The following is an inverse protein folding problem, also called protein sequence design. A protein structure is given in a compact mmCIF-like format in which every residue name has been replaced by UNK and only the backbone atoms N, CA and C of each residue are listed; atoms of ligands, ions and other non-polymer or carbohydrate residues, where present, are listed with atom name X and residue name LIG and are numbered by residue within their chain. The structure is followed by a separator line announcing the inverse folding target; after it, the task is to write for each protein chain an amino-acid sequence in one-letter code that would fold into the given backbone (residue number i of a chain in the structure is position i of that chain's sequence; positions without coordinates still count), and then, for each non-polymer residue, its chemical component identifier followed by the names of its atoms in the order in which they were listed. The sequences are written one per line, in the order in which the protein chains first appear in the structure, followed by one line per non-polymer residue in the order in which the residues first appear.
data_IF_480811349833
#
_entry.id   IF_480811349833
#
_cell.length_a   1.000
_cell.length_b   1.000
_cell.length_c   1.000
_cell.angle_alpha   90.00
_cell.angle_beta   90.00
_cell.angle_gamma   90.00
#
_symmetry.space_group_name_H-M   'P 1'
#
loop_
_entity.id
_entity.type
_entity.pdbx_description
1 polymer ?
#
# COMPACT_ATOMS: atom_id res chain seq x y z
N UNK A 1 -7.76 -39.02 16.93
CA UNK A 1 -9.10 -38.79 16.28
C UNK A 1 -9.09 -37.91 15.32
N UNK A 2 -8.86 -37.92 13.43
CA UNK A 2 -9.05 -37.51 12.35
C UNK A 2 -7.78 -36.43 11.86
N UNK A 3 -6.65 -36.92 11.03
CA UNK A 3 -6.11 -36.26 10.06
C UNK A 3 -6.74 -36.57 9.19
N UNK A 4 -7.35 -35.84 7.85
CA UNK A 4 -7.93 -36.21 7.04
C UNK A 4 -7.06 -36.00 6.31
N UNK A 5 -6.81 -36.53 5.25
CA UNK A 5 -5.87 -37.14 4.46
C UNK A 5 -6.47 -35.56 3.11
N UNK A 6 -5.34 -35.09 2.89
CA UNK A 6 -5.11 -34.69 1.39
C UNK A 6 -4.59 -35.04 0.81
N UNK A 7 -5.41 -36.91 0.48
CA UNK A 7 -5.09 -37.66 -0.80
C UNK A 7 -4.89 -36.87 -2.07
N UNK A 8 -4.34 -35.91 -2.75
CA UNK A 8 -4.34 -36.05 -4.40
C UNK A 8 -5.21 -36.94 -5.22
N UNK A 9 -6.32 -36.77 -5.79
CA UNK A 9 -7.50 -37.01 -6.48
C UNK A 9 -6.05 -38.35 -7.65
N UNK A 10 -7.13 -39.89 -8.19
CA UNK A 10 -6.25 -40.21 -9.07
C UNK A 10 -5.89 -39.62 -10.33
N UNK A 11 -7.09 -38.58 -10.81
CA UNK A 11 -6.33 -37.80 -11.46
C UNK A 11 -5.91 -36.83 -11.31
N UNK A 12 -5.43 -36.15 -10.45
CA UNK A 12 -4.60 -34.96 -9.98
C UNK A 12 -3.12 -35.86 -9.87
N UNK A 13 -3.19 -37.22 -9.47
CA UNK A 13 -1.86 -38.18 -9.41
C UNK A 13 -1.54 -38.30 -10.57
N UNK A 14 -2.46 -38.75 -11.60
CA UNK A 14 -2.01 -38.73 -13.24
C UNK A 14 -1.40 -37.60 -13.82
N UNK A 15 -1.99 -36.96 -13.49
CA UNK A 15 -1.55 -35.26 -14.12
C UNK A 15 -0.20 -34.72 -13.92
N UNK A 16 0.18 -35.62 -12.76
CA UNK A 16 2.02 -34.80 -11.68
C UNK A 16 2.86 -36.08 -12.28
N UNK A 17 2.13 -37.38 -12.85
CA UNK A 17 2.88 -38.16 -13.39
C UNK A 17 2.75 -38.26 -15.05
N UNK A 18 2.54 -37.76 -15.50
CA UNK A 18 2.13 -37.01 -17.10
C UNK A 18 3.25 -35.77 -17.43
N UNK A 19 2.88 -35.04 -16.51
CA UNK A 19 3.74 -33.69 -16.39
C UNK A 19 5.32 -33.76 -16.11
N UNK A 20 5.75 -35.22 -15.63
CA UNK A 20 7.42 -35.06 -15.32
C UNK A 20 7.85 -35.77 -16.69
N UNK A 21 6.87 -36.84 -17.12
CA UNK A 21 7.17 -37.64 -18.90
C UNK A 21 7.47 -36.50 -19.98
N UNK A 22 6.97 -35.45 -20.00
CA UNK A 22 6.56 -34.40 -21.19
C UNK A 22 8.36 -33.82 -21.15
N UNK A 23 8.75 -33.73 -22.75
CA UNK A 23 9.72 -32.74 -23.03
C UNK A 23 9.55 -31.79 -22.94
N UNK A 24 10.31 -30.62 -22.63
CA UNK A 24 10.06 -28.91 -22.77
C UNK A 24 9.25 -28.70 -24.01
N UNK A 25 9.47 -29.24 -25.77
CA UNK A 25 9.15 -29.02 -26.52
C UNK A 25 7.07 -29.54 -26.70
N UNK A 26 7.28 -30.38 -26.04
CA UNK A 26 5.73 -31.53 -25.98
C UNK A 26 4.81 -30.61 -24.85
N UNK A 27 5.49 -30.21 -23.52
CA UNK A 27 5.53 -29.39 -22.52
C UNK A 27 4.46 -27.31 -23.41
N UNK A 28 5.69 -27.32 -24.41
CA UNK A 28 5.50 -25.99 -24.79
C UNK A 28 4.20 -26.31 -25.40
N UNK A 29 4.37 -27.38 -26.64
CA UNK A 29 2.73 -27.61 -27.29
C UNK A 29 1.27 -27.56 -26.95
N UNK A 30 1.35 -28.32 -25.53
CA UNK A 30 0.40 -28.32 -24.70
C UNK A 30 0.26 -27.05 -24.07
N UNK A 31 1.16 -26.12 -23.66
CA UNK A 31 0.62 -25.26 -23.53
C UNK A 31 0.12 -23.93 -24.53
N UNK A 32 0.85 -24.48 -26.17
CA UNK A 32 -0.21 -23.09 -27.07
C UNK A 32 -1.24 -23.88 -27.05
N UNK A 33 -1.94 -24.73 -26.88
CA UNK A 33 -2.73 -25.72 -27.43
C UNK A 33 -3.65 -25.27 -26.01
N UNK A 34 -3.88 -25.27 -24.94
CA UNK A 34 -4.24 -24.69 -23.79
C UNK A 34 -4.70 -23.32 -24.07
N UNK A 35 -3.90 -22.43 -24.50
CA UNK A 35 -3.47 -20.99 -24.55
C UNK A 35 -4.87 -20.67 -25.80
N UNK A 36 -4.77 -21.79 -27.31
CA UNK A 36 -5.76 -21.66 -28.34
C UNK A 36 -6.75 -21.95 -27.94
N UNK A 37 -6.82 -23.01 -26.64
CA UNK A 37 -8.81 -23.20 -26.67
C UNK A 37 -8.82 -22.39 -25.67
N UNK A 38 -8.24 -21.78 -24.73
CA UNK A 38 -8.55 -20.86 -23.79
C UNK A 38 -9.20 -19.32 -24.58
N UNK A 39 -8.38 -18.37 -25.57
CA UNK A 39 -8.64 -17.70 -26.49
C UNK A 39 -9.76 -18.25 -27.34
N UNK A 40 -10.27 -19.14 -27.89
CA UNK A 40 -11.18 -19.66 -28.44
C UNK A 40 -12.71 -19.72 -27.36
N UNK A 41 -12.23 -19.95 -26.26
CA UNK A 41 -13.66 -19.63 -24.99
C UNK A 41 -13.29 -18.43 -24.86
N UNK A 42 -13.03 -17.28 -25.20
CA UNK A 42 -12.69 -15.65 -24.96
C UNK A 42 -13.30 -15.37 -26.13
N UNK A 43 -13.57 -15.75 -27.47
CA UNK A 43 -13.95 -15.15 -28.08
C UNK A 43 -15.39 -15.89 -28.71
N UNK A 44 -15.72 -16.58 -27.72
CA UNK A 44 -17.29 -17.14 -27.62
C UNK A 44 -18.28 -16.25 -26.78
N UNK A 45 -18.91 -14.87 -26.58
CA UNK A 45 -19.45 -14.41 -25.70
C UNK A 45 -20.22 -14.91 -25.31
N UNK A 46 -21.10 -16.03 -25.45
CA UNK A 46 -22.08 -17.00 -25.28
C UNK A 46 -21.57 -17.68 -23.54
N UNK A 47 -20.14 -17.73 -23.85
CA UNK A 47 -19.76 -18.98 -22.94
C UNK A 47 -18.97 -18.00 -21.39
N UNK A 48 -19.62 -16.85 -21.58
CA UNK A 48 -18.73 -15.75 -20.51
C UNK A 48 -20.02 -15.32 -19.40
N UNK A 49 -19.33 -15.48 -18.27
CA UNK A 49 -20.28 -14.80 -17.20
C UNK A 49 -20.83 -13.40 -17.39
N UNK A 50 -21.57 -13.08 -17.14
CA UNK A 50 -22.34 -11.68 -17.42
C UNK A 50 -22.18 -10.85 -15.81
N UNK A 51 -21.47 -9.26 -15.74
CA UNK A 51 -21.45 -9.07 -14.09
C UNK A 51 -24.00 -8.36 -14.09
N UNK A 52 -23.94 -8.95 -13.08
CA UNK A 52 -25.08 -8.53 -12.53
C UNK A 52 -25.00 -7.14 -11.71
N UNK A 53 -24.22 -6.83 -11.23
CA UNK A 53 -23.51 -5.61 -10.85
C UNK A 53 -22.10 -5.25 -10.89
N UNK A 54 -21.65 -3.83 -10.24
CA UNK A 54 -20.56 -3.47 -10.14
C UNK A 54 -20.70 -2.68 -9.14
N UNK A 55 -19.31 -1.84 -8.67
CA UNK A 55 -19.49 -0.83 -7.79
C UNK A 55 -17.70 -0.77 -7.31
N UNK A 56 -17.74 0.20 -7.05
CA UNK A 56 -16.20 0.70 -6.59
C UNK A 56 -16.01 0.65 -4.77
N UNK A 57 -14.84 -0.46 -4.22
CA UNK A 57 -14.65 -0.85 -2.97
C UNK A 57 -13.03 0.42 -2.84
N UNK A 58 -13.32 1.21 -2.01
CA UNK A 58 -12.02 2.17 -1.63
C UNK A 58 -11.03 1.37 -1.09
N UNK A 59 -9.51 1.64 -1.29
CA UNK A 59 -7.83 1.38 -0.39
C UNK A 59 -7.83 2.74 -0.01
N UNK A 60 -8.12 3.48 0.83
CA UNK A 60 -7.92 4.69 1.04
C UNK A 60 -8.40 5.77 0.16
N UNK A 61 -7.13 6.49 -0.80
CA UNK A 61 -7.65 7.44 -1.84
C UNK A 61 -7.67 6.47 -3.43
N UNK A 62 -7.93 5.16 -3.60
CA UNK A 62 -7.67 4.26 -4.73
C UNK A 62 -8.98 3.84 -4.71
N UNK A 63 -9.62 3.75 -6.17
CA UNK A 63 -10.60 3.31 -6.41
C UNK A 63 -10.81 1.56 -7.05
N UNK A 64 -11.01 0.91 -6.60
CA UNK A 64 -10.93 -0.45 -7.11
C UNK A 64 -12.02 -1.36 -7.95
N UNK A 65 -12.46 -1.29 -9.09
CA UNK A 65 -13.42 -1.89 -9.45
C UNK A 65 -13.73 -3.52 -9.26
N UNK A 66 -15.53 -3.37 -8.59
CA UNK A 66 -15.48 -4.91 -8.23
C UNK A 66 -17.07 -5.16 -8.81
N UNK A 67 -17.51 -6.59 -9.14
CA UNK A 67 -18.92 -6.76 -9.84
C UNK A 67 -18.83 -8.08 -9.06
N UNK A 68 -20.08 -7.97 -9.06
CA UNK A 68 -21.20 -9.74 -9.10
C UNK A 68 -21.51 -10.15 -9.73
N UNK A 69 -20.93 -11.27 -11.01
CA UNK A 69 -21.03 -11.66 -11.82
C UNK A 69 -22.71 -12.92 -11.79
N UNK A 70 -23.01 -13.20 -13.12
CA UNK A 70 -24.41 -13.64 -12.91
C UNK A 70 -24.14 -15.05 -12.45
N UNK A 71 -23.20 -15.50 -12.20
CA UNK A 71 -22.63 -17.42 -11.46
C UNK A 71 -22.39 -16.61 -10.29
N UNK A 72 -23.06 -15.67 -9.16
CA UNK A 72 -22.45 -15.57 -7.98
C UNK A 72 -21.12 -15.11 -7.66
N UNK A 73 -20.33 -15.47 -8.73
CA UNK A 73 -18.62 -14.59 -8.06
C UNK A 73 -18.71 -13.64 -7.86
N UNK A 74 -17.85 -13.00 -6.82
CA UNK A 74 -17.24 -11.56 -6.76
C UNK A 74 -15.81 -11.33 -7.67
N UNK A 75 -15.84 -10.55 -8.20
CA UNK A 75 -14.79 -10.72 -8.40
C UNK A 75 -14.17 -9.19 -8.67
N UNK A 76 -12.66 -8.81 -8.19
CA UNK A 76 -12.07 -7.63 -8.86
C UNK A 76 -11.25 -7.98 -9.70
N UNK A 77 -11.51 -6.40 -10.50
CA UNK A 77 -10.72 -6.07 -12.03
C UNK A 77 -9.29 -6.36 -11.74
N UNK A 78 -8.27 -6.88 -12.38
CA UNK A 78 -7.09 -7.32 -12.63
C UNK A 78 -6.36 -5.98 -12.58
N UNK A 79 -7.37 -4.66 -12.94
CA UNK A 79 -6.58 -3.14 -12.68
C UNK A 79 -6.43 -2.73 -11.33
N UNK A 80 -7.77 -3.73 -10.33
CA UNK A 80 -7.94 -3.05 -9.28
C UNK A 80 -7.04 -3.79 -8.12
N UNK A 81 -6.40 -5.14 -8.49
CA UNK A 81 -5.53 -5.61 -8.07
C UNK A 81 -4.23 -5.34 -8.00
N UNK A 82 -3.64 -4.76 -9.05
CA UNK A 82 -2.64 -4.05 -9.11
C UNK A 82 -2.58 -2.50 -8.14
N UNK A 83 -3.72 -2.04 -8.61
CA UNK A 83 -4.14 -0.65 -7.26
C UNK A 83 -4.09 -1.30 -5.80
N UNK A 84 -5.18 -2.33 -5.61
CA UNK A 84 -5.05 -2.33 -4.25
C UNK A 84 -3.56 -3.24 -3.77
N UNK A 85 -2.20 -3.51 -4.46
CA UNK A 85 -0.84 -3.80 -3.93
C UNK A 85 -0.39 -2.40 -4.05
N UNK A 86 -0.78 -1.20 -4.50
CA UNK A 86 0.18 0.18 -4.39
C UNK A 86 0.88 0.26 -5.89
N UNK A 87 0.90 -0.84 -7.01
CA UNK A 87 1.75 -0.25 -8.21
C UNK A 87 1.47 0.62 -8.94
N UNK A 88 2.55 1.50 -9.14
CA UNK A 88 2.85 2.17 -9.68
C UNK A 88 2.10 2.78 -11.05
N UNK A 89 1.86 1.44 -11.89
CA UNK A 89 1.16 1.31 -13.22
C UNK A 89 -0.06 0.21 -12.94
N UNK A 90 -0.87 1.09 -12.97
CA UNK A 90 -2.32 0.73 -13.42
C UNK A 90 -3.33 -0.41 -14.00
N UNK A 91 -1.76 -0.33 -15.37
CA UNK A 91 -2.80 -1.06 -16.08
C UNK A 91 -2.44 -2.77 -15.93
N UNK A 92 -3.70 -3.59 -16.21
CA UNK A 92 -4.03 -4.94 -15.63
C UNK A 92 -3.06 -5.64 -16.16
N UNK A 93 -1.67 -5.22 -16.80
CA UNK A 93 -0.70 -6.10 -17.39
C UNK A 93 0.85 -5.81 -15.98
N UNK A 94 0.37 -5.05 -15.16
CA UNK A 94 1.60 -4.89 -14.63
C UNK A 94 0.90 -5.69 -12.73
N UNK A 95 -0.09 -6.03 -12.51
CA UNK A 95 0.14 -6.75 -12.03
C UNK A 95 0.55 -8.27 -12.09
N UNK A 96 0.21 -8.77 -13.52
CA UNK A 96 0.74 -9.77 -13.64
C UNK A 96 2.20 -9.96 -13.84
N UNK A 97 2.88 -8.62 -14.59
CA UNK A 97 4.29 -8.62 -14.53
C UNK A 97 4.90 -8.77 -13.35
N UNK A 98 4.28 -8.21 -12.07
CA UNK A 98 5.40 -8.19 -11.10
C UNK A 98 4.76 -9.70 -10.35
N UNK A 99 3.58 -10.17 -10.00
CA UNK A 99 3.30 -11.61 -9.52
C UNK A 99 4.27 -12.66 -10.38
N UNK A 100 4.80 -12.50 -11.69
CA UNK A 100 5.71 -13.35 -12.49
C UNK A 100 6.72 -13.18 -12.43
N UNK A 101 7.17 -12.07 -11.57
CA UNK A 101 8.79 -11.85 -11.34
C UNK A 101 9.17 -13.15 -10.32
N UNK A 102 10.67 -13.90 -10.75
CA UNK A 102 11.02 -14.77 -10.02
C UNK A 102 10.80 -14.77 -8.91
N UNK A 103 11.51 -13.50 -7.88
CA UNK A 103 11.42 -13.32 -6.16
C UNK A 103 10.13 -13.59 -5.52
N UNK A 104 8.53 -12.94 -6.66
CA UNK A 104 7.61 -12.72 -6.19
C UNK A 104 6.77 -14.24 -6.35
N UNK A 105 6.79 -14.50 -7.74
CA UNK A 105 6.75 -15.62 -7.71
C UNK A 105 6.75 -16.83 -6.88
N UNK A 106 8.35 -16.83 -6.53
CA UNK A 106 8.32 -18.17 -5.94
C UNK A 106 7.93 -17.98 -4.40
N UNK A 107 7.17 -16.82 -3.67
CA UNK A 107 6.01 -16.84 -2.39
C UNK A 107 4.88 -17.98 -2.61
N UNK A 108 4.42 -17.99 -3.99
CA UNK A 108 3.48 -17.92 -4.13
C UNK A 108 3.18 -19.72 -4.29
N UNK A 109 1.99 -20.60 -3.58
CA UNK A 109 1.86 -21.97 -3.93
C UNK A 109 1.44 -21.80 -5.55
N UNK A 110 1.83 -23.24 -5.99
CA UNK A 110 1.55 -23.83 -7.48
C UNK A 110 -0.43 -23.50 -8.16
N UNK A 111 -0.66 -23.69 -6.88
CA UNK A 111 -2.39 -23.84 -7.29
C UNK A 111 -2.64 -22.13 -7.19
N UNK A 112 -1.95 -21.30 -6.31
CA UNK A 112 -2.46 -20.08 -6.85
C UNK A 112 -1.83 -18.82 -7.55
N UNK A 113 -0.34 -19.62 -8.08
CA UNK A 113 0.47 -19.40 -9.76
C UNK A 113 -0.56 -19.46 -10.80
N UNK A 114 -1.33 -20.91 -10.55
CA UNK A 114 -2.50 -21.37 -11.81
C UNK A 114 -3.34 -20.23 -11.66
N UNK A 115 -4.00 -19.47 -10.74
CA UNK A 115 -5.57 -18.60 -10.47
C UNK A 115 -4.53 -17.64 -11.12
N UNK A 116 -3.69 -17.22 -10.74
CA UNK A 116 -2.92 -15.80 -11.48
C UNK A 116 -2.52 -15.60 -12.58
N UNK A 117 -2.35 -16.73 -13.34
CA UNK A 117 -2.14 -17.13 -15.09
C UNK A 117 -3.57 -17.28 -15.42
N UNK A 118 -4.64 -17.18 -14.87
CA UNK A 118 -5.49 -17.87 -15.37
C UNK A 118 -7.04 -16.81 -14.94
N UNK A 119 -6.41 -15.59 -15.14
CA UNK A 119 -8.12 -14.84 -15.10
C UNK A 119 -9.15 -15.26 -15.64
N UNK A 120 -10.17 -14.38 -14.55
CA UNK A 120 -11.58 -15.04 -14.90
C UNK A 120 -11.70 -13.57 -16.13
N UNK A 121 -12.89 -13.97 -17.07
CA UNK A 121 -12.54 -13.28 -18.51
C UNK A 121 -14.56 -13.38 -17.97
N UNK A 122 -14.92 -11.66 -18.35
CA UNK A 122 -16.75 -11.77 -17.68
C UNK A 122 -17.38 -10.57 -19.20
N UNK A 123 -18.32 -10.35 -19.22
CA UNK A 123 -18.75 -9.49 -19.52
C UNK A 123 -19.05 -8.13 -18.78
N UNK A 124 -18.73 -7.07 -18.49
CA UNK A 124 -19.13 -6.04 -17.12
C UNK A 124 -20.42 -5.41 -17.79
N UNK A 125 -21.03 -4.93 -17.02
CA UNK A 125 -22.39 -4.14 -17.55
C UNK A 125 -22.32 -3.16 -18.56
N UNK A 126 -21.19 -2.07 -18.26
CA UNK A 126 -20.55 -1.52 -19.48
C UNK A 126 -19.23 -1.88 -20.24
N UNK A 127 -19.01 -1.54 -21.48
CA UNK A 127 -17.62 -1.32 -21.95
C UNK A 127 -17.17 -2.93 -22.39
N UNK A 128 -16.05 -2.72 -23.03
CA UNK A 128 -15.51 -3.96 -23.39
C UNK A 128 -14.65 -5.47 -22.06
N UNK A 129 -14.96 -6.07 -22.84
CA UNK A 129 -14.48 -7.46 -22.71
C UNK A 129 -13.37 -7.43 -21.07
N UNK A 130 -13.74 -7.65 -19.69
CA UNK A 130 -12.95 -7.00 -18.58
C UNK A 130 -12.13 -8.41 -17.95
N UNK A 131 -11.19 -8.64 -17.73
CA UNK A 131 -10.47 -9.71 -17.16
C UNK A 131 -10.31 -9.21 -15.20
N UNK A 132 -10.36 -10.14 -14.25
CA UNK A 132 -10.38 -10.02 -12.96
C UNK A 132 -9.76 -11.41 -12.79
N UNK A 133 -10.27 -11.32 -10.99
CA UNK A 133 -9.67 -12.71 -10.06
C UNK A 133 -10.66 -12.56 -8.78
N UNK A 134 -10.97 -13.57 -8.13
CA UNK A 134 -12.11 -13.77 -7.58
C UNK A 134 -11.51 -13.01 -6.43
N UNK A 135 -12.23 -12.50 -5.53
CA UNK A 135 -11.74 -11.37 -4.23
C UNK A 135 -11.24 -12.12 -3.00
N UNK A 136 -11.40 -13.89 -3.01
CA UNK A 136 -10.58 -14.55 -2.30
C UNK A 136 -9.30 -14.70 -2.20
N UNK A 137 -9.32 -14.86 -4.04
CA UNK A 137 -7.49 -14.74 -4.96
C UNK A 137 -6.62 -13.49 -4.06
N UNK A 138 -7.16 -12.41 -3.97
CA UNK A 138 -6.75 -11.34 -3.58
C UNK A 138 -6.30 -11.42 -1.87
N UNK A 139 -7.10 -12.03 -0.93
CA UNK A 139 -6.51 -12.05 -0.07
C UNK A 139 -5.35 -13.53 0.23
N UNK A 140 -5.63 -14.26 -0.85
CA UNK A 140 -4.78 -15.55 -0.56
C UNK A 140 -2.88 -15.00 -1.16
N UNK A 141 -3.12 -14.05 -1.87
CA UNK A 141 -1.99 -13.64 -2.61
C UNK A 141 -1.43 -12.53 -1.45
N UNK A 142 -2.58 -11.68 -0.64
CA UNK A 142 -1.70 -11.00 0.36
C UNK A 142 -1.50 -11.40 1.80
N UNK A 143 -2.22 -12.75 1.82
CA UNK A 143 -1.42 -14.05 3.15
C UNK A 143 0.24 -14.12 2.69
N UNK A 144 0.26 -14.50 1.66
CA UNK A 144 1.46 -14.80 0.86
C UNK A 144 2.64 -13.97 0.93
N UNK A 145 2.71 -12.94 0.88
CA UNK A 145 3.26 -11.53 0.46
C UNK A 145 3.65 -10.88 2.21
N UNK A 146 2.80 -11.03 2.77
CA UNK A 146 2.82 -10.98 3.90
C UNK A 146 3.50 -11.94 4.46
N UNK A 147 3.52 -13.40 4.66
CA UNK A 147 4.00 -14.15 5.15
C UNK A 147 5.59 -14.45 4.35
N UNK A 148 5.59 -13.38 3.17
CA UNK A 148 7.52 -13.32 2.69
C UNK A 148 8.06 -12.48 3.01
N UNK A 149 7.59 -11.44 3.01
CA UNK A 149 7.73 -10.02 4.10
C UNK A 149 8.53 -10.60 5.17
N UNK A 150 7.65 -11.16 5.78
CA UNK A 150 7.83 -11.59 7.90
C UNK A 150 9.17 -12.67 7.89
N UNK A 151 9.64 -13.10 6.80
CA UNK A 151 10.23 -14.13 6.54
C UNK A 151 11.86 -13.62 5.86
N UNK A 152 11.55 -12.25 5.15
CA UNK A 152 12.86 -11.45 4.89
C UNK A 152 12.99 -11.97 3.16
N UNK A 153 11.87 -13.01 2.35
CA UNK A 153 11.91 -13.32 0.98
C UNK A 153 11.39 -12.51 0.32
N UNK A 154 11.27 -11.03 0.52
CA UNK A 154 10.73 -10.00 -0.68
C UNK A 154 12.62 -9.38 -0.46
N UNK A 155 12.09 -8.86 -2.08
CA UNK A 155 13.69 -7.95 -2.37
C UNK A 155 13.23 -6.58 -1.73
N UNK A 156 14.23 -5.48 -1.06
CA UNK A 156 13.90 -4.16 -0.49
C UNK A 156 12.79 -3.55 -1.14
N UNK A 157 13.17 -3.71 -2.60
CA UNK A 157 12.31 -2.52 -3.47
C UNK A 157 10.81 -3.45 -3.54
N UNK A 158 10.15 -4.48 -2.62
CA UNK A 158 9.68 -5.42 -3.18
C UNK A 158 8.94 -5.43 -1.59
N UNK A 159 9.57 -4.73 -0.46
CA UNK A 159 8.65 -4.76 0.73
C UNK A 159 7.06 -3.95 0.77
N UNK A 160 7.19 -3.31 -0.08
CA UNK A 160 6.15 -2.30 0.19
C UNK A 160 5.38 -3.26 -0.31
N UNK A 161 4.92 -4.64 -1.08
CA UNK A 161 3.70 -5.39 -1.35
C UNK A 161 3.23 -6.22 -0.11
N UNK A 162 4.18 -6.28 0.85
CA UNK A 162 3.87 -7.05 1.72
C UNK A 162 3.15 -6.36 3.09
N UNK A 163 3.75 -4.97 3.20
CA UNK A 163 3.18 -3.90 4.03
C UNK A 163 1.54 -3.12 3.17
N UNK A 164 1.42 -3.06 1.81
CA UNK A 164 0.36 -2.77 1.40
C UNK A 164 -0.84 -4.31 1.82
N UNK A 165 -0.32 -5.36 1.50
CA UNK A 165 -1.28 -6.57 1.70
C UNK A 165 -1.66 -6.62 3.35
N UNK A 166 -0.50 -6.78 4.07
CA UNK A 166 -0.83 -6.55 5.59
C UNK A 166 -2.18 -5.36 6.01
N UNK A 167 -2.19 -4.21 5.69
CA UNK A 167 -3.13 -3.17 5.39
C UNK A 167 -4.56 -3.35 4.97
N UNK A 168 -4.81 -4.10 3.67
CA UNK A 168 -5.65 -4.55 3.21
C UNK A 168 -6.48 -5.59 4.32
N UNK A 169 -5.43 -6.50 4.81
CA UNK A 169 -5.71 -7.84 5.05
C UNK A 169 -6.82 -7.93 6.45
N UNK A 170 -5.64 -7.02 7.66
CA UNK A 170 -6.42 -6.01 8.47
C UNK A 170 -7.33 -5.15 8.48
N UNK A 171 -7.40 -4.19 7.48
CA UNK A 171 -8.67 -3.48 7.48
C UNK A 171 -10.12 -4.66 7.22
N UNK A 172 -9.83 -5.27 6.15
CA UNK A 172 -11.04 -6.32 5.80
C UNK A 172 -11.21 -7.29 6.99
N UNK A 173 -10.41 -7.72 7.74
CA UNK A 173 -10.74 -8.35 8.93
C UNK A 173 -11.73 -8.04 9.90
N UNK A 174 -10.97 -6.56 10.26
CA UNK A 174 -11.94 -5.71 11.01
C UNK A 174 -13.31 -5.55 10.40
N UNK A 175 -13.69 -5.42 9.01
CA UNK A 175 -14.72 -5.36 9.15
C UNK A 175 -15.94 -6.44 8.91
N UNK A 176 -14.98 -7.46 8.23
CA UNK A 176 -15.80 -8.89 8.33
C UNK A 176 -16.08 -9.43 9.92
N UNK A 177 -15.50 -8.83 11.01
CA UNK A 177 -15.83 -9.58 12.40
C UNK A 177 -17.19 -8.13 12.92
N UNK A 178 -17.29 -7.23 12.60
CA UNK A 178 -18.17 -6.41 12.61
C UNK A 178 -19.41 -6.73 11.51
N UNK A 179 -19.28 -7.05 10.22
CA UNK A 179 -20.55 -7.42 9.54
C UNK A 179 -21.35 -8.63 10.05
N UNK A 180 -19.83 -10.04 10.90
CA UNK A 180 -20.71 -11.22 11.15
C UNK A 180 -21.73 -10.99 12.40
N UNK A 181 -21.25 -9.71 13.68
CA UNK A 181 -21.39 -9.67 14.57
C UNK A 181 -22.89 -9.37 14.29
N UNK A 182 -23.00 -8.01 13.56
CA UNK A 182 -24.37 -7.08 12.56
C UNK A 182 -25.47 -8.26 12.24
N UNK A 183 -24.62 -9.00 11.29
CA UNK A 183 -25.66 -10.44 10.76
C UNK A 183 -26.49 -11.32 11.99
N UNK A 184 -25.14 -12.05 12.87
CA UNK A 184 -25.99 -12.56 14.06
C UNK A 184 -26.81 -11.76 14.96
N UNK A 185 -27.12 -10.34 14.88
CA UNK A 185 -27.67 -9.73 16.15
C UNK A 185 -28.92 -9.18 15.35
N UNK A 186 -29.00 -9.92 13.99
CA UNK A 186 -30.18 -9.49 13.13
C UNK A 186 -30.03 -7.43 13.08
N UNK A 187 -29.06 -6.84 12.96
CA UNK A 187 -29.42 -5.87 12.37
C UNK A 187 -29.50 -5.13 11.07
N UNK A 188 -30.63 -5.09 10.58
CA UNK A 188 -31.18 -4.79 9.43
C UNK A 188 -31.19 -3.34 8.93
N UNK A 189 -30.91 -2.33 9.97
CA UNK A 189 -31.31 -0.58 9.53
C UNK A 189 -30.04 0.04 9.43
N UNK A 190 -29.14 -0.99 8.70
CA UNK A 190 -27.85 -0.37 8.51
C UNK A 190 -27.46 0.15 7.22
N UNK A 191 -26.82 1.75 6.95
CA UNK A 191 -26.81 2.50 5.70
C UNK A 191 -26.20 1.63 4.33
N UNK A 192 -26.63 1.68 3.39
CA UNK A 192 -26.29 1.01 2.31
C UNK A 192 -24.48 0.98 2.10
N UNK A 193 -23.81 1.99 2.33
CA UNK A 193 -22.63 2.20 2.57
C UNK A 193 -21.88 2.22 4.03
N UNK A 194 -22.72 1.77 4.64
CA UNK A 194 -21.55 1.50 5.91
C UNK A 194 -20.04 0.86 6.25
N UNK A 195 -20.40 -0.55 5.87
CA UNK A 195 -19.52 -1.71 6.48
C UNK A 195 -18.29 -0.83 4.79
N UNK A 196 -18.95 -0.09 4.05
CA UNK A 196 -17.52 0.25 2.69
C UNK A 196 -16.68 1.49 3.27
N UNK A 197 -17.71 2.83 4.45
CA UNK A 197 -16.91 3.39 5.12
C UNK A 197 -16.05 3.07 6.55
N UNK A 198 -16.66 2.17 7.14
CA UNK A 198 -15.51 1.28 8.02
C UNK A 198 -14.25 0.82 7.62
N UNK A 199 -14.28 0.19 6.49
CA UNK A 199 -13.17 -0.11 5.42
C UNK A 199 -12.29 0.98 5.07
N UNK A 200 -12.87 1.79 5.04
CA UNK A 200 -11.69 3.27 4.27
C UNK A 200 -11.16 3.49 5.62
N UNK A 201 -11.97 3.61 6.98
CA UNK A 201 -11.62 4.26 8.12
C UNK A 201 -10.79 3.41 8.74
N UNK A 202 -10.41 2.13 8.71
CA UNK A 202 -9.71 1.17 9.17
C UNK A 202 -8.30 0.93 8.06
N UNK A 203 -8.53 1.32 7.10
CA UNK A 203 -7.38 1.50 5.66
C UNK A 203 -6.14 2.48 6.57
N UNK A 204 -7.15 3.78 6.60
CA UNK A 204 -6.22 4.68 6.88
C UNK A 204 -6.01 4.70 8.28
N UNK A 205 -6.36 4.16 9.20
CA UNK A 205 -5.83 3.96 10.46
C UNK A 205 -4.59 2.86 10.45
N UNK A 206 -4.80 2.18 9.86
CA UNK A 206 -3.50 0.93 9.33
C UNK A 206 -2.24 1.62 8.75
N UNK A 207 -2.53 2.69 7.42
CA UNK A 207 -1.88 3.87 6.98
C UNK A 207 -0.94 4.37 8.01
N UNK A 208 -1.74 5.05 8.93
CA UNK A 208 -1.00 6.10 10.13
C UNK A 208 -0.65 5.09 11.34
N UNK A 209 -0.68 4.21 11.30
CA UNK A 209 0.27 3.27 12.64
C UNK A 209 1.50 2.80 11.33
N UNK A 210 1.70 2.32 10.36
CA UNK A 210 2.79 1.75 9.22
C UNK A 210 3.40 2.95 8.94
N UNK A 211 2.97 4.01 8.72
CA UNK A 211 3.36 5.29 8.43
C UNK A 211 3.93 6.13 9.67
N UNK A 212 4.61 5.61 11.30
CA UNK A 212 4.65 6.63 11.83
C UNK A 212 5.54 8.12 11.28
N UNK A 213 4.83 8.42 11.46
CA UNK A 213 4.38 9.93 10.47
C UNK A 213 6.14 10.61 11.17
N UNK A 214 6.59 10.17 11.83
CA UNK A 214 8.36 10.57 11.87
C UNK A 214 9.22 9.30 11.85
N UNK A 215 9.47 8.83 11.34
CA UNK A 215 10.54 7.57 10.99
C UNK A 215 11.68 7.69 11.99
N UNK A 216 12.07 6.55 12.42
CA UNK A 216 13.02 6.56 13.64
C UNK A 216 14.57 7.73 13.03
N UNK A 217 14.91 6.82 11.07
CA UNK A 217 15.69 7.72 10.51
C UNK A 217 15.75 9.45 10.79
N UNK A 218 14.13 9.97 10.33
CA UNK A 218 14.74 11.29 10.84
C UNK A 218 14.97 11.72 11.99
N UNK A 219 15.03 10.93 13.18
CA UNK A 219 15.61 11.39 14.46
C UNK A 219 17.14 11.38 14.62
N UNK A 220 17.49 10.30 14.07
CA UNK A 220 18.91 9.88 14.17
C UNK A 220 19.54 10.77 13.18
N UNK A 221 18.86 11.33 11.90
CA UNK A 221 19.73 11.85 11.03
C UNK A 221 19.84 13.42 11.84
N UNK A 222 18.41 13.99 13.02
CA UNK A 222 18.55 15.23 13.53
C UNK A 222 20.16 14.67 14.55
N UNK A 223 19.76 14.00 15.22
CA UNK A 223 20.97 13.49 16.06
C UNK A 223 22.49 13.67 16.24
N UNK A 224 22.34 13.33 14.57
CA UNK A 224 23.45 13.15 13.82
C UNK A 224 24.03 14.69 13.34
N UNK A 225 23.14 14.85 12.70
CA UNK A 225 23.54 16.39 12.27
C UNK A 225 23.97 17.77 13.06
N UNK A 226 23.57 17.25 14.26
CA UNK A 226 24.16 18.05 15.45
C UNK A 226 25.09 17.88 16.74
N UNK A 227 25.78 16.52 16.05
CA UNK A 227 26.39 15.83 17.12
C UNK A 227 26.61 15.49 18.33
N UNK A 228 25.30 15.16 18.32
CA UNK A 228 24.17 14.34 19.81
C UNK A 228 24.05 12.68 20.00
N UNK A 229 24.14 12.32 20.78
CA UNK A 229 24.18 10.47 21.33
C UNK A 229 22.51 10.71 21.60
N UNK A 230 22.33 9.65 20.83
CA UNK A 230 21.09 8.82 21.17
C UNK A 230 21.12 7.98 22.21
N UNK A 231 20.90 7.80 23.51
CA UNK A 231 21.08 6.92 24.40
C UNK A 231 19.99 5.74 24.24
N UNK A 232 18.75 5.85 23.58
CA UNK A 232 18.15 4.40 23.63
C UNK A 232 17.63 5.21 22.11
N UNK A 233 17.62 4.22 21.14
CA UNK A 233 16.97 4.26 19.88
C UNK A 233 15.25 4.22 19.91
N UNK A 234 14.74 3.65 21.13
CA UNK A 234 13.42 3.27 21.12
C UNK A 234 12.66 4.38 22.06
N UNK A 235 13.81 5.20 22.45
CA UNK A 235 13.04 6.16 22.83
C UNK A 235 12.32 7.60 22.27
N UNK A 236 10.87 8.01 22.60
CA UNK A 236 10.17 8.38 21.93
C UNK A 236 10.01 10.39 22.61
N UNK A 237 11.27 10.16 23.59
CA UNK A 237 11.74 11.51 23.99
C UNK A 237 13.14 11.88 23.42
N UNK A 238 12.82 12.99 22.68
CA UNK A 238 13.77 13.82 22.32
C UNK A 238 14.06 15.12 22.57
N UNK A 239 15.27 15.71 22.43
CA UNK A 239 15.91 16.88 22.82
C UNK A 239 14.53 18.50 22.51
N UNK A 240 14.25 19.35 23.06
CA UNK A 240 12.99 20.51 22.95
C UNK A 240 13.54 20.88 21.51
N UNK A 241 14.69 21.31 20.95
CA UNK A 241 14.90 21.47 19.97
C UNK A 241 14.73 20.83 18.55
N UNK A 242 14.53 19.58 18.79
CA UNK A 242 13.70 19.27 17.75
C UNK A 242 12.04 19.27 17.31
N UNK A 243 11.80 20.12 18.43
CA UNK A 243 10.20 20.67 17.68
C UNK A 243 10.75 21.57 16.82
N UNK A 244 11.09 22.56 17.28
CA UNK A 244 12.19 24.02 16.22
C UNK A 244 12.40 23.36 14.84
N UNK A 245 13.32 22.47 14.63
CA UNK A 245 13.96 21.81 13.55
C UNK A 245 12.58 21.12 12.82
N UNK A 246 11.37 20.23 13.56
CA UNK A 246 10.38 20.08 12.65
C UNK A 246 9.40 21.32 12.06
N UNK A 247 9.39 22.09 12.79
CA UNK A 247 8.46 23.34 12.48
C UNK A 247 9.44 24.00 11.19
N UNK A 248 10.55 24.25 11.16
CA UNK A 248 11.41 24.89 10.29
C UNK A 248 11.69 24.05 9.23
N UNK A 249 11.47 22.79 8.62
CA UNK A 249 12.21 21.88 7.55
C UNK A 249 11.14 21.01 7.33
N UNK A 250 10.08 21.28 8.12
CA UNK A 250 8.46 20.00 7.75
C UNK A 250 7.87 20.51 7.38
N UNK A 251 7.37 22.05 8.25
CA UNK A 251 5.68 21.87 8.41
C UNK A 251 5.55 23.67 7.84
N UNK A 252 6.46 24.50 8.31
CA UNK A 252 6.98 25.49 7.27
C UNK A 252 6.89 25.80 5.76
N UNK A 253 7.72 24.98 5.08
CA UNK A 253 7.90 24.93 3.87
C UNK A 253 6.48 23.82 3.00
N UNK A 254 5.46 22.93 3.45
CA UNK A 254 5.11 22.37 3.42
C UNK A 254 4.21 22.60 2.57
N UNK A 255 4.09 21.86 1.18
CA UNK A 255 3.09 22.32 0.11
C UNK A 255 3.28 23.72 -0.54
N UNK A 256 4.40 24.15 -0.26
CA UNK A 256 4.99 25.67 -0.77
C UNK A 256 4.28 26.54 0.00
N UNK A 257 3.96 26.27 0.99
CA UNK A 257 3.35 27.73 1.83
C UNK A 257 3.39 28.33 1.99
N UNK A 258 5.10 28.54 2.24
CA UNK A 258 5.47 29.53 3.37
C UNK A 258 5.06 29.58 4.24
N UNK A 259 5.17 28.84 5.39
CA UNK A 259 4.23 29.48 6.62
C UNK A 259 2.96 28.99 6.71
N UNK A 260 2.04 29.34 5.73
CA UNK A 260 0.72 29.26 5.91
C UNK A 260 -0.01 28.48 6.57
N UNK A 261 0.35 27.03 6.61
CA UNK A 261 -0.19 25.87 6.70
C UNK A 261 0.40 25.87 8.13
N UNK A 262 1.25 26.15 8.52
CA UNK A 262 1.98 26.32 10.26
C UNK A 262 1.02 26.89 11.03
N UNK A 263 0.90 28.65 10.63
CA UNK A 263 -0.45 28.69 11.32
C UNK A 263 -1.58 28.48 11.36
N UNK A 264 -2.07 27.90 10.71
CA UNK A 264 -3.80 27.41 10.82
C UNK A 264 -3.32 26.13 11.72
N UNK A 265 -2.18 25.42 11.70
CA UNK A 265 -2.18 24.36 12.46
C UNK A 265 -1.72 24.91 13.80
N UNK A 266 -1.33 25.91 14.08
CA UNK A 266 -0.87 26.67 15.89
C UNK A 266 -2.35 27.59 15.73
N UNK A 267 -3.18 27.60 15.15
CA UNK A 267 -4.48 28.01 15.48
C UNK A 267 -5.60 27.05 15.68
N UNK A 268 -5.22 26.18 15.30
CA UNK A 268 -6.00 24.57 15.28
C UNK A 268 -5.50 23.61 16.79
N UNK A 269 -4.31 23.92 17.05
CA UNK A 269 -3.69 23.40 18.18
C UNK A 269 -2.62 24.27 18.71
N UNK A 270 -3.52 25.18 19.31
CA UNK A 270 -2.58 26.14 20.40
C UNK A 270 -1.76 25.29 21.17
N UNK A 271 -1.28 26.16 22.27
CA UNK A 271 -0.14 25.96 23.42
C UNK A 271 -1.49 26.11 24.30
N UNK A 272 -1.55 25.11 25.25
CA UNK A 272 -2.35 25.37 26.04
C UNK A 272 -1.93 24.74 27.21
N UNK A 273 -0.69 24.16 27.66
CA UNK A 273 0.53 23.83 28.87
C UNK A 273 1.23 24.61 29.52
N UNK A 274 1.58 25.52 30.37
CA UNK A 274 2.35 26.69 30.65
C UNK A 274 3.78 25.89 30.27
N UNK A 275 4.23 24.73 30.21
CA UNK A 275 5.74 23.84 29.25
C UNK A 275 5.84 23.89 28.00
N UNK A 276 4.91 24.88 27.22
CA UNK A 276 4.92 25.14 25.81
C UNK A 276 4.28 23.73 25.08
N UNK A 277 3.72 22.98 25.93
CA UNK A 277 2.76 22.28 25.43
C UNK A 277 1.55 22.01 24.95
N UNK A 278 1.41 21.21 23.56
CA UNK A 278 -0.09 21.49 22.80
C UNK A 278 -0.83 20.32 23.56
N UNK A 279 -2.06 19.96 23.24
CA UNK A 279 -3.12 18.72 23.55
C UNK A 279 -2.54 17.72 22.41
N UNK A 280 -2.70 18.38 21.30
CA UNK A 280 -2.18 16.82 20.17
C UNK A 280 -1.15 17.27 19.22
N UNK A 281 -1.08 16.89 18.47
CA UNK A 281 0.37 16.96 17.57
C UNK A 281 0.29 17.20 16.08
N UNK A 282 0.65 18.10 15.12
CA UNK A 282 0.23 18.85 14.21
C UNK A 282 -0.17 17.88 12.98
N UNK A 283 0.67 17.17 12.34
CA UNK A 283 0.04 15.63 11.51
C UNK A 283 -1.27 15.23 11.77
N UNK A 284 -1.84 15.04 12.89
CA UNK A 284 -3.22 14.92 13.46
C UNK A 284 -4.29 15.98 12.51
N UNK A 285 -4.20 16.92 12.29
CA UNK A 285 -4.73 18.27 11.52
C UNK A 285 -4.36 18.24 9.97
N UNK A 286 -3.46 17.31 9.11
CA UNK A 286 -3.04 17.33 7.72
C UNK A 286 -4.26 17.16 7.03
N UNK A 287 -5.21 15.86 7.24
CA UNK A 287 -5.76 15.20 6.76
C UNK A 287 -7.12 16.33 6.04
N UNK A 288 -6.90 17.40 7.02
CA UNK A 288 -8.46 17.96 6.31
C UNK A 288 -7.89 19.31 5.70
N UNK A 289 -6.37 19.32 5.64
CA UNK A 289 -5.89 21.11 4.08
C UNK A 289 -5.12 20.51 3.36
N UNK A 290 -4.51 19.54 2.88
CA UNK A 290 -3.36 19.08 2.36
C UNK A 290 -3.54 17.51 1.64
N UNK A 291 -3.94 17.04 2.69
CA UNK A 291 -4.06 15.28 2.61
C UNK A 291 -2.37 14.67 3.05
N UNK A 292 -2.32 13.65 3.47
CA UNK A 292 -1.06 12.88 4.28
C UNK A 292 -0.13 13.00 3.19
N UNK A 293 -0.23 12.46 1.92
CA UNK A 293 0.60 12.37 0.62
C UNK A 293 1.69 13.21 0.84
N UNK A 294 1.23 14.97 0.54
CA UNK A 294 2.03 15.43 0.50
C UNK A 294 3.11 15.85 1.80
N UNK A 295 2.39 15.62 3.14
CA UNK A 295 2.99 15.68 4.40
C UNK A 295 4.69 14.54 4.07
N UNK A 296 4.29 13.43 4.01
CA UNK A 296 5.17 12.43 3.68
C UNK A 296 6.10 12.75 2.52
N UNK A 297 5.62 13.41 1.27
CA UNK A 297 6.95 12.84 0.61
C UNK A 297 7.93 14.20 0.87
N UNK A 298 7.24 15.29 1.50
CA UNK A 298 8.18 16.45 1.86
C UNK A 298 9.01 15.93 3.03
N UNK A 299 8.70 14.92 4.06
CA UNK A 299 9.02 14.37 4.86
C UNK A 299 10.60 13.50 4.60
N UNK A 300 9.98 12.57 3.71
CA UNK A 300 10.99 12.01 3.29
C UNK A 300 12.05 12.64 2.04
N UNK A 301 12.02 13.69 1.52
CA UNK A 301 12.68 14.36 0.86
C UNK A 301 13.82 15.11 1.97
N UNK A 302 13.26 15.41 2.83
CA UNK A 302 13.93 16.33 4.13
C UNK A 302 14.97 14.91 4.94
N UNK A 303 14.10 13.78 4.83
CA UNK A 303 15.10 12.58 5.11
C UNK A 303 16.44 12.59 4.16
N UNK A 304 16.53 12.29 3.04
CA UNK A 304 17.24 12.03 1.99
C UNK A 304 18.35 12.62 1.94
N UNK A 305 17.70 14.43 2.34
CA UNK A 305 18.35 15.75 2.17
C UNK A 305 20.17 15.77 2.79
N UNK A 306 19.21 15.38 4.43
CA UNK A 306 19.80 15.53 5.62
C UNK A 306 20.54 13.68 5.94
N UNK A 307 20.44 12.78 5.28
CA UNK A 307 21.54 11.99 5.44
C UNK A 307 22.39 12.48 4.55
N UNK A 308 22.33 12.51 3.65
CA UNK A 308 23.26 12.69 2.38
C UNK A 308 24.29 14.20 2.94
N UNK A 309 23.72 15.28 4.05
CA UNK A 309 24.73 16.12 4.59
C UNK A 309 25.42 15.53 5.61
N UNK A 310 26.92 15.71 5.35
CA UNK A 310 27.91 15.80 6.04
C UNK A 310 27.86 16.55 7.57
N UNK A 311 27.51 17.55 7.81
CA UNK A 311 26.90 18.70 8.90
C UNK A 311 25.54 18.97 8.88
N UNK A 312 25.05 20.09 9.52
CA UNK A 312 24.20 20.92 9.80
C UNK A 312 23.86 21.98 8.95
N UNK A 313 25.15 22.83 8.46
CA UNK A 313 25.51 23.77 7.38
C UNK A 313 25.40 22.98 5.92
N UNK A 314 26.18 22.25 5.71
CA UNK A 314 25.69 21.38 4.05
C UNK A 314 23.96 20.88 4.12
N UNK A 315 23.72 20.50 5.28
CA UNK A 315 22.47 19.84 5.29
C UNK A 315 21.52 21.61 5.01
N UNK A 316 21.77 22.82 5.62
CA UNK A 316 20.74 24.09 5.62
C UNK A 316 21.12 24.24 3.75
N UNK A 317 22.43 23.96 3.25
CA UNK A 317 22.45 24.94 2.08
C UNK A 317 21.69 23.62 1.14
N UNK A 318 21.85 22.54 1.37
CA UNK A 318 21.27 21.47 0.24
C UNK A 318 19.69 21.45 0.27
N UNK A 319 19.33 21.95 1.44
CA UNK A 319 17.74 21.84 2.19
C UNK A 319 17.20 22.79 1.09
N UNK A 320 17.68 24.45 1.22
CA UNK A 320 17.11 25.49 0.79
C UNK A 320 17.73 25.52 -0.62
N UNK A 321 18.27 24.80 -1.40
CA UNK A 321 18.50 24.76 -2.63
C UNK A 321 17.25 23.56 -3.05
N UNK A 322 17.18 22.80 -2.46
CA UNK A 322 15.79 22.03 -2.73
C UNK A 322 14.70 22.96 -2.67
N UNK A 323 14.11 23.73 -1.58
CA UNK A 323 13.39 24.29 -1.07
C UNK A 323 13.25 25.89 -0.85
N UNK A 324 13.54 26.47 -1.62
CA UNK A 324 13.59 27.73 -1.74
C UNK A 324 12.97 28.65 -1.10
N UNK A 325 11.74 28.07 -1.11
CA UNK A 325 10.29 28.97 -0.45
C UNK A 325 11.07 28.47 1.62
N UNK A 326 11.71 27.74 1.77
CA UNK A 326 12.44 27.61 3.08
C UNK A 326 12.61 28.71 3.55
N UNK A 327 13.34 29.41 2.40
CA UNK A 327 14.52 30.31 3.07
C UNK A 327 13.85 31.42 3.51
N UNK A 328 14.50 31.91 4.97
CA UNK A 328 14.01 32.81 5.64
C UNK A 328 14.23 33.98 4.93
N UNK A 329 13.23 34.69 5.37
CA UNK A 329 13.59 36.48 4.39
C UNK A 329 14.46 36.89 4.97
N UNK A 330 14.86 36.24 5.97
CA UNK A 330 15.97 37.32 6.46
C UNK A 330 17.40 36.62 6.61
N UNK A 331 17.71 35.95 6.02
CA UNK A 331 18.53 34.65 6.09
C UNK A 331 19.56 35.18 4.70
N UNK A 332 20.95 35.73 4.96
CA UNK A 332 21.97 35.96 3.57
C UNK A 332 22.73 34.76 3.58
N UNK A 333 23.06 34.32 2.59
CA UNK A 333 24.36 33.88 2.45
C UNK A 333 25.68 34.46 2.30
N UNK A 334 26.51 33.81 3.49
CA UNK A 334 27.67 34.17 3.35
C UNK A 334 28.35 33.07 2.57
N UNK A 335 28.19 33.65 1.10
CA UNK A 335 29.18 33.09 0.15
C UNK A 335 30.73 33.87 -0.25
N UNK A 336 31.16 33.94 0.60
CA UNK A 336 32.69 34.45 0.81
C UNK A 336 33.16 33.40 2.11
N UNK A 337 33.31 32.16 1.97
CA UNK A 337 34.51 31.72 3.21
C UNK A 337 35.31 30.64 2.53
N UNK A 338 35.64 30.85 1.77
CA UNK A 338 36.89 30.24 1.38
C UNK A 338 38.22 30.39 1.32
N UNK A 339 39.34 30.18 2.38
CA UNK A 339 40.35 30.77 2.53
C UNK A 339 40.94 29.32 3.28
#
# INVERSE_FOLDING_TARGET
MNNKDDSLSPQSLGGVARAAKLSSDERREIAKRAAKERWAKIKDPTRLPEAESDGILWIGDLPLDVYRLSDERRVISKRAMAAALGLKSEGGSAFMRTMSRKGVRSVFAEKLVEKIENPIFFKPLNGDLADGYDVEDLIEICDALIEARNKDKLHSSQEFLGRQAEIIVRSAAKVGIIALVDEAVGYVDKRKDEYRRLFDTFVRDEFRQWEQEFPASFFDMIYRLYGLKRHDPDSTKHPQFFGHFIRRYVYFPLAHSRGAILEKLDERNPVVYENGGRRHKFFQYLSDQIGMNAFRQHLWKTIGIGEGAKDRAAFERSFYRAFPQAVPINYQWDMFDVE
#
